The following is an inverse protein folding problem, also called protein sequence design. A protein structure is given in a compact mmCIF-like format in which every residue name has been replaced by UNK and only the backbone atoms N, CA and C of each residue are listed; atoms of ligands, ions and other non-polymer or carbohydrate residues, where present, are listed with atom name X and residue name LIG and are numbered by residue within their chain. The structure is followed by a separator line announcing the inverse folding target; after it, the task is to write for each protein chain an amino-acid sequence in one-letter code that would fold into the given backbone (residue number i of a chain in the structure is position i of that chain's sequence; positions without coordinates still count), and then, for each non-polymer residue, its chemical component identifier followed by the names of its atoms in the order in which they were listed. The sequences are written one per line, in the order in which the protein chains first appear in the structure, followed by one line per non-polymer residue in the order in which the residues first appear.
data_IF_549570604070
#
_entry.id   IF_549570604070
#
_cell.length_a   1.000
_cell.length_b   1.000
_cell.length_c   1.000
_cell.angle_alpha   90.00
_cell.angle_beta   90.00
_cell.angle_gamma   90.00
#
_symmetry.space_group_name_H-M   'P 1'
#
loop_
_entity.id
_entity.type
_entity.pdbx_description
1 polymer ?
#
# COMPACT_ATOMS: atom_id res chain seq x y z
N UNK A 1 11.76 -12.39 39.71
CA UNK A 1 10.50 -12.81 38.75
C UNK A 1 9.95 -11.93 37.97
N UNK A 2 10.47 -11.76 37.29
CA UNK A 2 9.77 -10.29 36.41
C UNK A 2 8.90 -10.75 35.23
N UNK A 3 7.68 -10.65 34.89
CA UNK A 3 6.70 -11.36 33.97
C UNK A 3 7.27 -9.89 32.78
N UNK A 4 7.79 -10.77 31.60
CA UNK A 4 8.02 -10.44 30.76
C UNK A 4 6.76 -10.55 29.89
N UNK A 5 6.11 -9.32 29.97
CA UNK A 5 4.82 -9.31 29.15
C UNK A 5 4.81 -9.31 27.60
N UNK A 6 4.38 -10.17 27.10
CA UNK A 6 4.79 -10.81 25.88
C UNK A 6 3.59 -9.78 25.21
N UNK A 7 4.75 -8.80 24.79
CA UNK A 7 4.14 -7.75 23.41
C UNK A 7 4.04 -8.30 22.76
N UNK A 8 2.64 -8.78 21.64
CA UNK A 8 2.48 -9.18 20.63
C UNK A 8 3.44 -7.71 19.46
N UNK A 9 3.94 -8.20 19.21
CA UNK A 9 4.36 -7.62 17.79
C UNK A 9 3.27 -6.93 17.03
N UNK A 10 2.77 -5.77 16.86
CA UNK A 10 1.50 -5.47 15.69
C UNK A 10 2.01 -5.72 14.45
N UNK A 11 1.30 -6.90 13.79
CA UNK A 11 2.03 -7.10 12.71
C UNK A 11 1.35 -6.72 11.65
N UNK A 12 1.80 -6.52 10.37
CA UNK A 12 1.15 -5.43 9.31
C UNK A 12 1.87 -6.55 8.02
N UNK A 13 0.84 -6.60 7.62
CA UNK A 13 1.03 -7.28 6.25
C UNK A 13 0.81 -6.21 5.34
N UNK A 14 1.62 -6.10 4.14
CA UNK A 14 1.13 -5.30 3.02
C UNK A 14 1.53 -6.25 1.39
N UNK A 15 0.64 -5.68 0.39
CA UNK A 15 0.84 -6.46 -0.98
C UNK A 15 1.96 -5.78 -1.57
N UNK A 16 2.89 -6.30 -2.28
CA UNK A 16 3.43 -6.11 -3.35
C UNK A 16 2.52 -5.70 -4.73
N UNK A 17 1.73 -6.15 -4.88
CA UNK A 17 0.56 -6.10 -5.75
C UNK A 17 -0.08 -4.31 -5.42
N UNK A 18 -0.66 -4.18 -6.78
CA UNK A 18 -1.70 -2.58 -7.18
C UNK A 18 -3.01 -3.09 -6.60
N UNK A 19 -3.76 -2.82 -5.72
CA UNK A 19 -5.28 -2.73 -5.48
C UNK A 19 -5.72 -2.75 -6.75
N UNK A 20 -5.19 -1.91 -7.81
CA UNK A 20 -6.17 -1.07 -8.77
C UNK A 20 -5.92 -2.12 -9.98
N UNK A 21 -4.66 -2.32 -10.52
CA UNK A 21 -4.48 -3.15 -11.54
C UNK A 21 -4.26 -4.53 -11.61
N UNK A 22 -3.57 -5.40 -10.02
CA UNK A 22 -3.85 -6.46 -9.41
C UNK A 22 -1.98 -6.97 -10.20
N UNK A 23 -1.17 -6.23 -10.64
CA UNK A 23 0.07 -6.75 -11.11
C UNK A 23 1.05 -6.00 -10.19
N UNK A 24 2.18 -6.30 -10.68
CA UNK A 24 3.37 -6.05 -9.24
C UNK A 24 3.76 -4.03 -9.06
N UNK A 25 3.39 -3.63 -8.36
CA UNK A 25 3.84 -2.06 -8.29
C UNK A 25 4.95 -1.60 -8.74
N UNK A 26 5.16 -0.57 -9.39
CA UNK A 26 6.77 -0.31 -10.49
C UNK A 26 6.56 0.89 -9.85
N UNK A 27 5.31 1.95 -9.84
CA UNK A 27 5.42 3.23 -8.78
C UNK A 27 4.55 3.55 -7.54
N UNK A 28 5.65 2.86 -6.27
CA UNK A 28 4.77 2.73 -4.85
C UNK A 28 4.77 4.35 -5.09
N UNK A 29 2.73 4.57 -4.57
CA UNK A 29 2.42 5.55 -4.47
C UNK A 29 1.11 5.19 -3.41
N UNK A 30 1.46 6.49 -2.48
CA UNK A 30 -0.22 6.61 -1.65
C UNK A 30 -0.10 8.21 -1.30
N UNK A 31 -1.10 8.79 -0.75
CA UNK A 31 -1.52 9.62 -0.28
C UNK A 31 -0.56 10.04 1.07
N UNK A 32 -0.24 11.38 1.57
CA UNK A 32 0.67 11.93 2.55
C UNK A 32 -0.70 11.84 4.01
N UNK A 33 -2.53 12.05 3.71
CA UNK A 33 -3.06 11.81 4.78
C UNK A 33 -3.80 10.77 4.72
N UNK A 34 -3.13 9.68 4.47
CA UNK A 34 -3.65 8.44 4.58
C UNK A 34 -3.22 7.15 6.15
N UNK A 35 -3.57 6.54 6.81
CA UNK A 35 -3.12 6.09 7.74
C UNK A 35 -2.69 4.55 7.23
N UNK A 36 -2.62 4.30 5.83
CA UNK A 36 -1.97 2.71 5.82
C UNK A 36 -1.20 2.36 5.19
N UNK A 37 -0.48 1.42 5.44
CA UNK A 37 1.21 0.99 5.09
C UNK A 37 1.19 0.85 3.47
N UNK A 38 -0.28 0.20 2.96
CA UNK A 38 -0.77 -0.33 1.68
C UNK A 38 -0.36 1.15 0.22
N UNK A 39 0.52 0.65 -0.57
CA UNK A 39 0.68 1.76 -1.61
C UNK A 39 -0.42 1.06 -2.43
N UNK A 40 -0.28 2.17 -3.75
CA UNK A 40 -0.44 1.33 -4.85
C UNK A 40 0.51 1.92 -6.15
N UNK A 41 -0.13 1.64 -7.21
CA UNK A 41 0.87 2.08 -8.32
C UNK A 41 0.25 3.19 -9.16
N UNK A 42 1.22 4.73 -9.00
CA UNK A 42 0.91 5.80 -9.72
C UNK A 42 0.89 5.33 -10.97
N UNK A 43 0.91 5.03 -11.89
CA UNK A 43 0.82 4.98 -13.48
C UNK A 43 -0.52 4.54 -13.36
N UNK A 44 -1.18 3.36 -12.49
CA UNK A 44 -2.74 2.37 -13.08
C UNK A 44 -3.34 3.14 -12.38
N UNK A 45 -3.23 4.24 -10.75
CA UNK A 45 -4.09 5.35 -10.33
C UNK A 45 -4.21 6.41 -11.43
N UNK A 46 -3.42 7.30 -11.98
CA UNK A 46 -3.53 8.38 -12.75
C UNK A 46 -4.08 7.76 -13.92
N UNK A 47 -4.68 6.86 -14.81
CA UNK A 47 -5.16 6.33 -15.77
C UNK A 47 -6.53 5.39 -15.49
N UNK A 48 -6.57 5.34 -14.06
CA UNK A 48 -8.04 4.64 -13.36
C UNK A 48 -9.03 5.79 -13.63
N UNK A 49 -10.33 5.55 -13.92
CA UNK A 49 -11.68 6.26 -13.64
C UNK A 49 -11.81 6.88 -12.34
N UNK A 50 -10.97 6.98 -11.07
CA UNK A 50 -10.99 7.73 -10.50
C UNK A 50 -10.31 9.15 -10.64
N UNK A 51 -9.32 9.03 -10.93
CA UNK A 51 -8.67 10.28 -11.68
C UNK A 51 -9.72 11.00 -13.00
N UNK A 52 -9.94 10.18 -13.88
CA UNK A 52 -10.74 10.73 -15.32
C UNK A 52 -11.81 11.34 -14.87
N UNK A 53 -12.67 10.84 -13.79
CA UNK A 53 -14.33 11.23 -13.54
C UNK A 53 -13.53 12.72 -12.55
N UNK A 54 -13.04 12.66 -12.47
CA UNK A 54 -12.67 14.24 -11.84
C UNK A 54 -10.97 15.22 -12.17
N UNK A 55 -11.46 15.18 -13.58
CA UNK A 55 -9.86 16.03 -14.37
C UNK A 55 -9.82 17.16 -13.42
N UNK A 56 -10.19 18.17 -12.73
CA UNK A 56 -9.68 19.41 -12.47
C UNK A 56 -10.34 19.39 -10.50
N UNK A 57 -10.45 17.93 -9.90
CA UNK A 57 -10.84 17.98 -8.83
C UNK A 57 -9.46 18.11 -7.66
N UNK A 58 -9.44 19.29 -6.52
CA UNK A 58 -8.58 19.24 -5.29
C UNK A 58 -8.84 18.16 -4.50
N UNK A 59 -9.91 17.50 -4.68
CA UNK A 59 -9.74 16.00 -3.90
C UNK A 59 -10.28 14.63 -4.93
N UNK A 60 -9.31 14.23 -4.64
CA UNK A 60 -9.23 12.47 -4.97
C UNK A 60 -9.48 11.32 -4.06
N UNK A 61 -10.43 10.37 -4.49
CA UNK A 61 -10.44 9.11 -3.60
C UNK A 61 -9.53 8.22 -3.46
N UNK A 62 -8.71 7.62 -2.40
CA UNK A 62 -7.85 7.10 -2.18
C UNK A 62 -8.40 5.29 -2.26
N UNK A 63 -7.56 4.79 -3.69
CA UNK A 63 -8.33 3.38 -3.62
C UNK A 63 -8.01 2.55 -2.87
N UNK A 64 -7.22 2.49 -1.48
CA UNK A 64 -7.27 1.37 -0.65
C UNK A 64 -8.27 1.95 0.55
N UNK A 65 -8.29 3.15 0.93
CA UNK A 65 -8.77 3.45 2.24
C UNK A 65 -10.23 4.75 2.00
N UNK A 66 -10.69 4.28 0.88
CA UNK A 66 -11.79 4.98 0.22
C UNK A 66 -11.67 6.82 0.91
N UNK A 67 -11.06 7.17 1.77
CA UNK A 67 -11.08 8.77 2.19
C UNK A 67 -11.02 9.52 0.69
N UNK A 68 -11.15 10.69 1.21
CA UNK A 68 -11.44 11.80 -0.04
C UNK A 68 -10.35 12.89 0.41
N UNK A 69 -9.01 12.54 -0.56
CA UNK A 69 -7.61 13.01 0.23
C UNK A 69 -7.22 14.33 -1.16
N UNK A 70 -6.35 15.44 -0.52
CA UNK A 70 -5.87 16.40 -2.01
C UNK A 70 -5.14 15.61 -3.00
N UNK A 71 -5.77 16.16 -3.88
CA UNK A 71 -5.19 15.54 -4.93
C UNK A 71 -3.61 15.83 -5.23
N UNK A 72 -2.85 16.71 -4.66
CA UNK A 72 -1.89 17.37 -4.44
C UNK A 72 -0.77 16.95 -3.47
N UNK A 73 -1.51 15.62 -2.31
CA UNK A 73 -0.72 15.12 -1.46
C UNK A 73 -0.84 13.63 -2.02
N UNK A 74 -0.74 13.24 -3.44
CA UNK A 74 -0.09 11.99 -3.92
C UNK A 74 1.17 12.43 -3.62
N UNK A 75 2.43 10.78 -2.93
CA UNK A 75 3.78 10.47 -3.08
C UNK A 75 3.93 9.76 -3.31
N UNK A 76 5.30 9.44 -3.73
CA UNK A 76 6.20 8.30 -3.96
C UNK A 76 6.49 7.80 -2.76
N UNK A 77 6.59 6.83 -2.12
CA UNK A 77 6.86 6.16 -1.36
C UNK A 77 8.28 5.35 -1.13
N UNK A 78 8.95 6.26 -0.87
CA UNK A 78 10.76 5.38 -1.06
C UNK A 78 10.78 4.43 0.27
N UNK A 79 10.43 3.89 0.92
CA UNK A 79 10.15 3.10 1.74
C UNK A 79 9.81 1.71 1.02
N UNK A 80 8.62 1.62 0.20
CA UNK A 80 7.68 0.67 0.10
C UNK A 80 8.59 0.43 -1.03
N UNK A 81 9.04 1.35 -1.88
CA UNK A 81 10.08 0.59 -3.26
C UNK A 81 11.26 0.26 -3.01
N UNK A 82 11.48 0.55 -1.69
CA UNK A 82 13.64 -0.38 -1.45
C UNK A 82 12.96 -1.97 -0.85
N UNK A 83 11.64 -1.92 -0.66
CA UNK A 83 10.76 -3.24 -0.30
C UNK A 83 10.31 -4.05 -1.69
N UNK A 84 9.96 -3.00 -2.93
CA UNK A 84 9.53 -3.44 -3.85
C UNK A 84 11.15 -4.41 -4.63
N UNK A 85 11.98 -3.73 -4.95
CA UNK A 85 13.07 -3.35 -5.48
C UNK A 85 13.81 -5.02 -4.66
N UNK A 86 13.62 -5.06 -3.47
CA UNK A 86 14.49 -6.03 -2.33
C UNK A 86 13.88 -7.40 -2.88
N UNK A 87 12.97 -7.30 -2.80
CA UNK A 87 11.98 -8.63 -2.40
C UNK A 87 11.63 -8.99 -3.90
N UNK A 88 11.98 -11.06 -3.40
CA UNK A 88 12.04 -11.48 -4.84
C UNK A 88 10.68 -11.22 -5.90
N UNK A 89 10.89 -11.56 -7.08
CA UNK A 89 9.64 -11.42 -8.19
C UNK A 89 8.73 -12.31 -7.89
N UNK A 90 8.78 -13.60 -7.18
CA UNK A 90 8.24 -14.15 -6.94
C UNK A 90 6.94 -13.83 -6.12
N UNK A 91 8.01 -13.38 -5.00
CA UNK A 91 6.79 -12.84 -3.43
C UNK A 91 5.29 -11.77 -3.64
N UNK A 92 4.75 -12.04 -3.35
CA UNK A 92 3.52 -11.09 -3.31
C UNK A 92 2.85 -10.46 -2.46
N UNK A 93 3.94 -10.60 -1.01
CA UNK A 93 3.23 -9.11 0.20
C UNK A 93 4.06 -9.42 0.97
N UNK A 94 4.71 -8.64 1.94
CA UNK A 94 5.71 -8.41 3.10
C UNK A 94 5.07 -8.50 4.53
N UNK A 95 5.80 -8.64 5.23
CA UNK A 95 5.50 -8.80 7.46
C UNK A 95 6.39 -7.49 7.13
N UNK A 96 5.79 -6.17 7.44
CA UNK A 96 6.34 -4.64 8.24
C UNK A 96 6.45 -5.12 10.07
N UNK A 97 7.39 -5.20 10.25
CA UNK A 97 7.76 -4.46 11.72
C UNK A 97 8.17 -3.29 12.36
N UNK A 98 7.67 -3.04 13.58
CA UNK A 98 7.86 -1.74 14.24
C UNK A 98 8.70 -1.09 13.80
N UNK A 99 10.16 -2.28 13.94
CA UNK A 99 11.52 -1.62 14.00
C UNK A 99 11.60 -1.01 12.53
N UNK A 100 11.11 -0.69 11.61
CA UNK A 100 10.75 -0.65 9.88
C UNK A 100 11.33 -1.97 9.33
N UNK A 101 12.29 -2.74 9.84
CA UNK A 101 12.29 -4.37 8.93
C UNK A 101 11.08 -4.87 8.45
N UNK A 102 11.65 -6.13 7.37
CA UNK A 102 10.27 -6.61 7.19
C UNK A 102 11.00 -8.07 6.77
N UNK A 103 10.10 -8.67 6.42
CA UNK A 103 9.93 -10.28 6.02
C UNK A 103 9.63 -11.08 5.08
N UNK A 104 10.17 -11.38 4.37
CA UNK A 104 8.80 -12.00 3.37
C UNK A 104 7.62 -13.07 3.75
N UNK A 105 6.81 -13.11 3.31
CA UNK A 105 5.09 -13.81 3.61
C UNK A 105 4.75 -14.76 2.44
N UNK A 106 4.66 -15.66 2.84
CA UNK A 106 4.08 -17.01 1.60
C UNK A 106 3.34 -16.79 1.22
N UNK A 107 1.88 -16.07 2.47
CA UNK A 107 0.70 -16.21 2.18
C UNK A 107 0.12 -15.54 1.01
N UNK A 108 -0.21 -15.72 0.36
CA UNK A 108 -1.57 -14.96 -0.59
C UNK A 108 -1.94 -13.58 -0.28
N UNK A 109 -1.19 -12.69 -0.98
CA UNK A 109 -1.86 -11.39 -0.66
C UNK A 109 -3.13 -11.23 -1.39
N UNK A 110 -4.11 -11.06 -0.66
CA UNK A 110 -5.41 -11.14 -1.40
C UNK A 110 -6.51 -9.85 -1.06
N UNK A 111 -6.41 -9.09 -2.10
CA UNK A 111 -7.36 -7.70 -2.14
C UNK A 111 -8.59 -8.60 -1.73
N UNK A 112 -9.43 -8.37 -0.80
CA UNK A 112 -10.94 -8.66 -0.78
C UNK A 112 -11.55 -7.90 -1.32
N UNK A 113 -12.09 -8.15 -2.79
CA UNK A 113 -13.10 -6.93 -3.46
C UNK A 113 -13.76 -6.58 -2.62
N UNK A 114 -13.80 -5.00 -2.32
CA UNK A 114 -15.14 -4.24 -2.04
C UNK A 114 -16.16 -4.49 -2.99
N UNK A 115 -17.05 -5.73 -2.60
CA UNK A 115 -18.50 -5.63 -3.20
C UNK A 115 -18.81 -4.35 -3.59
N UNK A 116 -18.89 -3.86 -4.92
CA UNK A 116 -20.26 -2.77 -5.32
C UNK A 116 -21.32 -2.51 -4.65
#
# INVERSE_FOLDING_TARGET
MTEESEIEVLRQTVCLRCPLSQTRIQNPCRFLGCDHFQCFDASSFLLSGLTQAQPNALMLRCPVCDRDVSGEALVIDLYFDDIIKRAPATVGGVYLRTNGEWTIEDSKCLFSRKSA
#
